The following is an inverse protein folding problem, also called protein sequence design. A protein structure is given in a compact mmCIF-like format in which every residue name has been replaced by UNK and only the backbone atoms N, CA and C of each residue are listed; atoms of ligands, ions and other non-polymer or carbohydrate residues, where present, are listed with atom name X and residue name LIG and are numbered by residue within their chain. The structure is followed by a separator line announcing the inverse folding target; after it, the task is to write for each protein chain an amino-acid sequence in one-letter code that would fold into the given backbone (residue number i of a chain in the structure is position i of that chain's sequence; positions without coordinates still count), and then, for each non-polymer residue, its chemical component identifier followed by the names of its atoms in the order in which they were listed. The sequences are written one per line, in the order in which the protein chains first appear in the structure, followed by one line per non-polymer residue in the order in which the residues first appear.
data_IF_056828100443
#
_entry.id   IF_056828100443
#
_cell.length_a   1.000
_cell.length_b   1.000
_cell.length_c   1.000
_cell.angle_alpha   90.00
_cell.angle_beta   90.00
_cell.angle_gamma   90.00
#
_symmetry.space_group_name_H-M   'P 1'
#
loop_
_entity.id
_entity.type
_entity.pdbx_description
1 polymer ?
#
# COMPACT_ATOMS: atom_id res chain seq x y z
N UNK A 1 -25.36 -7.88 16.44
CA UNK A 1 -25.63 -6.50 16.48
C UNK A 1 -24.33 -5.61 15.16
N UNK A 2 -25.12 -5.33 14.13
CA UNK A 2 -24.21 -4.91 13.23
C UNK A 2 -23.60 -3.73 13.92
N UNK A 3 -22.24 -3.47 13.84
CA UNK A 3 -21.47 -2.19 14.28
C UNK A 3 -21.69 -1.60 13.22
N UNK A 4 -21.64 0.07 13.87
CA UNK A 4 -22.51 0.92 12.82
C UNK A 4 -20.83 1.62 12.63
N UNK A 5 -20.31 1.35 11.57
CA UNK A 5 -19.08 2.53 10.99
C UNK A 5 -19.10 3.42 10.87
N UNK A 6 -18.10 3.94 11.25
CA UNK A 6 -17.84 5.21 11.38
C UNK A 6 -16.75 5.70 9.91
N UNK A 7 -17.31 6.78 9.93
CA UNK A 7 -16.27 7.88 8.94
C UNK A 7 -15.10 8.15 9.07
N UNK A 8 -14.27 7.19 8.28
CA UNK A 8 -12.66 7.15 8.64
C UNK A 8 -12.33 6.14 8.00
N UNK A 9 -10.59 5.92 8.22
CA UNK A 9 -9.95 5.06 7.03
C UNK A 9 -9.35 4.51 8.47
N UNK A 10 -9.37 3.04 8.05
CA UNK A 10 -8.14 1.92 8.72
C UNK A 10 -7.32 0.88 7.65
N UNK A 11 -5.79 1.70 7.98
CA UNK A 11 -5.03 0.50 7.06
C UNK A 11 -4.50 -0.76 7.81
N UNK A 12 -4.82 -1.94 7.25
CA UNK A 12 -4.36 -3.38 7.23
C UNK A 12 -3.05 -3.85 6.74
N UNK A 13 -2.19 -4.21 7.20
CA UNK A 13 -1.40 -4.32 6.43
C UNK A 13 -0.07 -5.31 7.62
N UNK A 14 0.90 -5.70 6.86
CA UNK A 14 2.07 -6.20 7.90
C UNK A 14 2.96 -5.39 7.40
N UNK A 15 3.71 -5.69 8.62
CA UNK A 15 5.16 -5.04 8.78
C UNK A 15 6.36 -5.69 8.29
N UNK A 16 7.13 -5.05 7.77
CA UNK A 16 8.53 -5.70 7.43
C UNK A 16 9.85 -5.84 7.55
N UNK A 17 10.95 -6.13 7.71
CA UNK A 17 12.38 -5.96 8.35
C UNK A 17 13.26 -5.93 6.75
N UNK A 18 13.32 -4.52 6.62
CA UNK A 18 14.13 -4.15 4.94
C UNK A 18 15.48 -4.25 5.30
N UNK A 19 16.26 -4.80 4.34
CA UNK A 19 17.79 -4.61 4.63
C UNK A 19 17.86 -3.84 3.18
N UNK A 20 18.69 -2.84 2.82
CA UNK A 20 18.67 -2.17 1.76
C UNK A 20 20.25 -1.78 1.87
N UNK A 21 20.95 -2.30 0.37
CA UNK A 21 22.52 -2.48 0.05
C UNK A 21 23.10 -2.95 1.33
N UNK A 22 22.79 -4.17 1.99
CA UNK A 22 23.71 -4.92 2.96
C UNK A 22 23.68 -3.81 4.02
N UNK A 23 22.85 -3.07 4.05
CA UNK A 23 22.90 -1.67 5.68
C UNK A 23 22.01 -2.95 6.53
N UNK A 24 22.16 -2.25 7.92
CA UNK A 24 21.51 -2.71 9.06
C UNK A 24 19.82 -3.00 8.81
N UNK A 25 19.12 -3.76 9.22
CA UNK A 25 17.93 -4.20 9.54
C UNK A 25 17.19 -2.67 9.87
N UNK A 26 16.12 -2.79 8.96
CA UNK A 26 15.15 -1.32 9.50
C UNK A 26 14.34 -1.71 9.26
N UNK A 27 13.09 -0.95 9.89
CA UNK A 27 11.53 -1.18 9.76
C UNK A 27 11.08 -0.53 8.27
N UNK A 28 10.25 -1.57 7.96
CA UNK A 28 9.41 -1.99 6.29
C UNK A 28 7.86 -1.86 6.21
N UNK A 29 7.14 -2.12 5.47
CA UNK A 29 5.99 -2.34 5.05
C UNK A 29 5.26 -1.44 4.46
N UNK A 30 4.54 -1.27 4.08
CA UNK A 30 3.47 -0.42 3.69
C UNK A 30 2.40 0.54 4.92
N UNK A 31 2.39 -0.46 6.01
CA UNK A 31 1.84 0.46 6.98
C UNK A 31 2.77 1.64 7.78
N UNK A 32 3.96 1.04 7.53
CA UNK A 32 5.40 1.96 8.32
C UNK A 32 5.06 3.25 7.62
N UNK A 33 4.94 2.81 6.06
CA UNK A 33 4.62 4.53 5.30
C UNK A 33 3.61 4.95 5.19
N UNK A 34 2.32 4.19 5.32
CA UNK A 34 1.05 4.77 5.31
C UNK A 34 0.51 5.89 6.51
N UNK A 35 1.39 5.64 7.71
CA UNK A 35 1.64 6.12 8.98
C UNK A 35 2.08 7.39 8.92
N UNK A 36 2.69 7.89 8.07
CA UNK A 36 3.00 9.53 7.53
C UNK A 36 1.78 10.06 6.84
N UNK A 37 0.92 9.32 5.68
CA UNK A 37 -0.10 10.07 5.30
C UNK A 37 -0.71 10.40 6.20
N UNK A 38 -1.34 9.52 7.32
CA UNK A 38 -2.64 9.56 8.50
C UNK A 38 -1.90 10.55 9.63
N UNK A 39 -0.92 11.15 9.81
CA UNK A 39 -0.78 11.90 10.96
C UNK A 39 -1.23 13.34 11.22
N UNK A 40 -1.64 13.52 9.65
CA UNK A 40 -2.45 14.81 10.07
C UNK A 40 -3.97 14.94 9.82
N UNK A 41 -4.59 13.81 9.67
CA UNK A 41 -5.74 13.45 9.23
C UNK A 41 -7.00 14.65 10.65
N UNK A 42 -7.85 14.86 10.21
CA UNK A 42 -9.43 15.52 10.39
C UNK A 42 -10.15 14.35 10.67
N UNK A 43 -9.93 13.21 10.19
CA UNK A 43 -11.47 12.26 10.39
C UNK A 43 -10.53 11.04 11.10
N UNK A 44 -11.31 10.01 11.79
CA UNK A 44 -10.58 9.02 12.29
C UNK A 44 -9.42 7.83 11.69
N UNK A 45 -8.43 7.79 11.81
CA UNK A 45 -7.45 6.95 11.40
C UNK A 45 -6.62 6.14 12.34
N UNK A 46 -6.26 5.00 11.88
CA UNK A 46 -5.78 3.94 12.21
C UNK A 46 -5.15 3.42 11.29
N UNK A 47 -3.92 2.48 11.85
CA UNK A 47 -3.42 1.42 11.23
C UNK A 47 -3.16 0.47 12.27
N UNK A 48 -3.51 -0.57 11.92
CA UNK A 48 -3.33 -2.16 12.12
C UNK A 48 -2.64 -3.09 11.70
N UNK A 49 -0.95 -3.42 12.14
CA UNK A 49 -0.08 -4.03 11.40
C UNK A 49 0.26 -5.22 12.16
N UNK A 50 0.30 -6.50 11.66
CA UNK A 50 1.37 -7.65 12.19
C UNK A 50 2.36 -7.41 11.78
N UNK A 51 3.15 -8.22 13.54
CA UNK A 51 4.87 -8.38 13.14
C UNK A 51 4.76 -9.44 14.36
N UNK A 52 6.08 -10.29 14.48
CA UNK A 52 6.78 -11.08 15.02
C UNK A 52 6.81 -10.44 16.74
N UNK A 53 6.59 -10.83 17.76
CA UNK A 53 7.31 -10.03 18.85
C UNK A 53 8.21 -9.96 19.44
N UNK A 54 9.36 -11.19 18.91
CA UNK A 54 10.87 -10.99 18.79
C UNK A 54 11.37 -10.33 18.26
N UNK A 55 10.37 -9.32 16.98
CA UNK A 55 11.17 -8.23 16.34
C UNK A 55 10.64 -6.93 16.46
N UNK A 56 9.80 -6.96 18.00
CA UNK A 56 9.30 -5.28 18.31
C UNK A 56 10.31 -4.44 18.69
N UNK A 57 11.38 -4.58 18.84
CA UNK A 57 12.62 -3.93 19.31
C UNK A 57 12.92 -2.53 17.88
N UNK A 58 12.36 -3.49 17.09
CA UNK A 58 12.88 -2.91 15.37
C UNK A 58 11.86 -1.65 15.34
N UNK A 59 10.58 -2.20 15.63
CA UNK A 59 9.62 -1.60 15.32
C UNK A 59 9.27 -0.62 16.29
N UNK A 60 9.78 -0.27 17.94
CA UNK A 60 9.75 1.00 18.60
C UNK A 60 9.82 2.16 18.48
N UNK A 61 10.53 3.02 17.69
CA UNK A 61 10.83 4.16 16.68
C UNK A 61 9.38 4.59 15.98
N UNK A 62 8.86 3.30 15.55
CA UNK A 62 7.75 4.10 15.20
C UNK A 62 6.08 4.01 15.84
N UNK A 63 6.11 3.37 17.36
CA UNK A 63 5.36 3.53 18.18
C UNK A 63 5.58 4.43 18.94
N UNK A 64 7.10 5.15 18.84
CA UNK A 64 6.95 6.37 19.83
C UNK A 64 6.68 7.54 19.06
N UNK A 65 6.79 7.57 17.95
CA UNK A 65 6.52 8.61 16.28
C UNK A 65 4.92 8.77 16.09
N UNK A 66 4.34 7.60 15.99
CA UNK A 66 2.92 7.28 15.62
C UNK A 66 1.79 6.94 16.66
N UNK A 67 2.66 5.99 17.73
CA UNK A 67 1.51 6.61 18.78
C UNK A 67 0.46 5.76 18.71
N UNK A 68 -0.52 6.01 19.22
CA UNK A 68 -2.19 5.33 19.18
C UNK A 68 -2.98 5.27 17.93
N UNK A 69 -1.86 6.20 16.80
CA UNK A 69 -2.34 5.53 15.16
C UNK A 69 -1.80 4.20 15.02
N UNK A 70 -0.60 3.88 15.45
CA UNK A 70 0.10 2.56 15.16
C UNK A 70 -0.60 1.37 16.38
N UNK A 71 -0.94 0.12 15.71
CA UNK A 71 -1.39 -0.53 16.51
C UNK A 71 -0.26 -2.13 15.89
N UNK A 72 0.23 -2.84 16.76
CA UNK A 72 0.69 -4.51 16.49
C UNK A 72 -0.26 -5.55 16.68
N UNK A 73 -0.56 -6.13 16.46
CA UNK A 73 -0.91 -7.30 16.15
C UNK A 73 0.25 -8.57 16.38
N UNK A 74 0.16 -9.69 17.47
CA UNK A 74 1.55 -10.04 17.41
C UNK A 74 1.08 -11.66 16.41
N UNK A 75 2.34 -11.73 15.68
CA UNK A 75 2.03 -12.78 14.58
C UNK A 75 3.34 -13.93 14.73
N UNK A 76 3.02 -15.19 14.26
CA UNK A 76 4.62 -16.20 14.51
C UNK A 76 5.70 -15.39 13.45
N UNK A 77 5.74 -14.93 12.80
CA UNK A 77 6.80 -14.02 11.72
C UNK A 77 6.30 -12.54 11.74
N UNK A 78 7.69 -12.38 10.90
CA UNK A 78 7.46 -10.39 10.44
C UNK A 78 7.98 -10.75 8.94
N UNK A 79 7.57 -9.98 7.66
CA UNK A 79 7.80 -10.20 6.89
C UNK A 79 9.11 -9.41 6.44
N UNK A 80 9.99 -10.37 5.14
CA UNK A 80 11.50 -9.67 5.56
C UNK A 80 11.73 -9.39 3.77
N UNK A 81 12.54 -8.21 3.48
CA UNK A 81 12.92 -8.03 2.40
C UNK A 81 14.40 -7.82 2.19
N UNK A 82 15.28 -7.80 0.85
CA UNK A 82 15.95 -7.02 1.00
C UNK A 82 15.72 -6.61 -0.54
N UNK A 83 16.72 -5.42 -0.67
CA UNK A 83 16.59 -4.49 -1.91
C UNK A 83 17.78 -4.02 -1.97
N UNK A 84 18.21 -4.15 -2.57
CA UNK A 84 19.34 -3.60 -3.37
C UNK A 84 19.32 -3.24 -5.43
N UNK A 85 19.57 -1.18 -4.63
CA UNK A 85 19.77 -0.41 -5.27
C UNK A 85 20.37 -0.45 -6.87
N UNK A 86 20.48 -0.43 -7.56
CA UNK A 86 21.69 -0.85 -9.10
C UNK A 86 21.53 0.76 -9.41
N UNK A 87 20.42 1.58 -9.13
CA UNK A 87 20.61 2.85 -9.59
C UNK A 87 19.36 3.46 -8.30
N UNK A 88 19.08 4.91 -8.52
CA UNK A 88 18.11 5.54 -7.83
C UNK A 88 16.65 5.09 -8.42
N UNK A 89 16.29 4.73 -9.38
CA UNK A 89 15.23 3.94 -9.95
C UNK A 89 14.92 2.69 -9.70
N UNK A 90 15.99 1.97 -9.85
CA UNK A 90 15.98 0.26 -9.91
C UNK A 90 16.67 -0.57 -8.72
N UNK A 91 15.96 -0.90 -8.41
CA UNK A 91 16.30 -2.02 -7.24
C UNK A 91 16.30 -3.57 -7.89
N UNK A 92 16.86 -4.44 -7.11
CA UNK A 92 16.25 -6.21 -7.03
C UNK A 92 15.54 -6.25 -6.10
N UNK A 93 14.71 -6.98 -5.53
CA UNK A 93 13.96 -7.57 -4.56
C UNK A 93 14.20 -8.51 -4.18
N UNK A 94 14.83 -9.23 -2.93
CA UNK A 94 14.28 -10.37 -2.59
C UNK A 94 13.24 -10.45 -1.56
N UNK A 95 12.58 -11.56 -1.24
CA UNK A 95 11.49 -11.82 0.22
C UNK A 95 12.96 -13.02 0.86
N UNK A 96 13.15 -12.28 1.93
CA UNK A 96 13.68 -13.18 2.76
C UNK A 96 12.73 -14.06 3.78
N UNK A 97 11.60 -13.55 3.80
CA UNK A 97 10.38 -14.27 4.93
C UNK A 97 9.28 -13.52 4.23
N UNK A 98 8.49 -14.98 3.90
CA UNK A 98 6.76 -14.23 4.22
C UNK A 98 6.47 -14.31 5.26
N UNK A 99 5.25 -13.23 4.98
CA UNK A 99 4.73 -12.92 6.73
C UNK A 99 3.45 -13.64 6.94
N UNK A 100 2.64 -13.22 8.20
CA UNK A 100 1.61 -13.66 8.06
C UNK A 100 0.62 -13.52 7.05
N UNK A 101 -0.85 -13.98 7.33
CA UNK A 101 -1.84 -13.84 6.21
C UNK A 101 -3.38 -13.54 7.40
N UNK A 102 -3.90 -12.30 6.79
CA UNK A 102 -5.10 -11.64 7.51
C UNK A 102 -5.82 -12.35 7.45
N UNK A 103 -6.18 -13.32 7.94
CA UNK A 103 -8.01 -14.02 8.26
C UNK A 103 -8.67 -14.05 9.18
N UNK A 104 -10.18 -14.31 8.92
CA UNK A 104 -10.98 -13.66 10.02
C UNK A 104 -10.64 -13.96 11.38
N UNK A 105 -9.46 -14.21 12.50
CA UNK A 105 -9.01 -14.06 13.82
C UNK A 105 -8.53 -12.76 13.39
N UNK A 106 -7.62 -12.71 12.46
CA UNK A 106 -6.76 -11.44 12.62
C UNK A 106 -7.45 -9.89 12.72
N UNK A 107 -8.73 -10.31 11.25
CA UNK A 107 -9.92 -9.30 11.45
C UNK A 107 -10.31 -8.78 12.38
N UNK A 108 -10.78 -9.61 13.58
CA UNK A 108 -11.58 -10.30 14.06
C UNK A 108 -10.65 -9.05 15.35
N UNK A 109 -9.58 -9.52 15.18
CA UNK A 109 -8.23 -8.90 16.24
C UNK A 109 -8.38 -7.65 16.63
N UNK A 110 -7.95 -7.05 14.54
CA UNK A 110 -8.16 -5.84 14.08
C UNK A 110 -8.85 -4.81 14.68
N UNK A 111 -10.10 -5.40 14.35
CA UNK A 111 -11.92 -5.04 14.76
C UNK A 111 -11.91 -3.30 13.99
N UNK A 112 -11.46 -3.34 12.72
CA UNK A 112 -11.71 -1.90 11.88
C UNK A 112 -12.74 -2.10 11.47
N UNK A 113 -13.20 -0.64 12.68
CA UNK A 113 -14.64 0.31 12.42
C UNK A 113 -14.98 1.45 11.72
N UNK A 114 -14.13 1.65 10.86
CA UNK A 114 -14.06 2.62 9.95
C UNK A 114 -14.60 2.25 8.21
N UNK A 115 -15.61 3.59 7.76
CA UNK A 115 -16.42 2.85 6.53
C UNK A 115 -15.16 2.50 5.47
N UNK A 116 -13.89 3.23 5.40
CA UNK A 116 -12.95 2.75 4.26
C UNK A 116 -11.92 1.82 4.96
N UNK A 117 -11.34 0.97 4.03
CA UNK A 117 -10.18 0.24 4.85
C UNK A 117 -9.71 0.27 3.44
N UNK A 118 -7.76 0.75 3.96
CA UNK A 118 -7.08 0.56 3.27
C UNK A 118 -5.72 -0.90 3.30
N UNK A 119 -6.53 -1.79 2.42
CA UNK A 119 -5.76 -3.38 2.42
C UNK A 119 -3.83 -2.86 1.87
N UNK A 120 -3.03 -3.05 2.19
CA UNK A 120 -2.03 -2.68 2.10
C UNK A 120 -1.20 -4.10 2.53
N UNK A 121 -1.20 -5.05 1.41
CA UNK A 121 -0.08 -6.54 1.15
C UNK A 121 1.24 -6.05 0.53
N UNK A 122 2.12 -6.87 1.58
CA UNK A 122 3.53 -7.07 0.69
C UNK A 122 3.13 -8.24 -0.48
N UNK A 123 2.59 -9.28 -0.03
CA UNK A 123 2.58 -10.20 -1.05
C UNK A 123 1.19 -10.96 -1.46
N UNK A 124 1.18 -11.58 -2.41
CA UNK A 124 -0.03 -11.92 -2.61
C UNK A 124 -1.06 -13.14 -1.98
N UNK A 125 -0.45 -13.72 -0.57
CA UNK A 125 -1.26 -14.65 0.20
C UNK A 125 -1.47 -13.32 1.37
N UNK A 126 -1.11 -12.56 1.12
CA UNK A 126 -1.33 -11.47 2.80
C UNK A 126 -2.50 -11.49 3.12
N UNK A 127 -3.58 -11.24 1.84
CA UNK A 127 -5.04 -11.20 2.10
C UNK A 127 -5.60 -12.29 1.26
N UNK A 128 -6.23 -13.16 1.70
CA UNK A 128 -6.92 -14.10 1.07
C UNK A 128 -8.82 -13.42 0.33
N UNK A 129 -8.90 -13.78 -0.22
CA UNK A 129 -10.27 -13.75 -1.31
C UNK A 129 -11.20 -13.39 -0.50
N UNK A 130 -11.66 -14.60 0.50
CA UNK A 130 -12.45 -14.61 1.20
C UNK A 130 -12.41 -13.62 2.40
N UNK A 131 -11.88 -13.40 2.91
CA UNK A 131 -11.25 -12.16 3.53
C UNK A 131 -11.73 -10.61 3.69
N UNK A 132 -11.63 -10.38 2.08
CA UNK A 132 -11.73 -9.54 1.40
C UNK A 132 -13.78 -9.64 1.01
N UNK A 133 -13.87 -10.52 0.94
CA UNK A 133 -15.47 -10.59 0.49
C UNK A 133 -16.46 -10.35 2.39
N UNK A 134 -15.52 -10.76 3.26
CA UNK A 134 -16.08 -10.82 4.43
C UNK A 134 -15.83 -9.18 5.02
N UNK A 135 -14.78 -8.72 4.47
CA UNK A 135 -14.90 -7.23 5.05
C UNK A 135 -15.83 -6.25 4.05
N UNK A 136 -16.06 -6.74 2.46
CA UNK A 136 -17.75 -6.08 1.80
C UNK A 136 -18.42 -6.33 2.56
N UNK A 137 -19.28 -7.20 2.75
CA UNK A 137 -20.56 -7.87 3.45
C UNK A 137 -20.83 -7.06 4.85
N UNK A 138 -19.61 -6.49 5.37
CA UNK A 138 -19.35 -6.10 6.73
C UNK A 138 -19.86 -4.61 6.20
N UNK A 139 -19.69 -4.24 5.45
CA UNK A 139 -20.15 -2.77 4.68
C UNK A 139 -18.97 -1.70 4.38
N UNK A 140 -17.41 -2.21 4.23
CA UNK A 140 -16.62 -1.95 4.36
C UNK A 140 -15.94 -1.51 2.80
N UNK A 141 -15.21 -0.24 2.29
CA UNK A 141 -14.95 0.23 1.31
C UNK A 141 -13.84 0.24 0.97
N UNK A 142 -13.21 -0.99 0.21
CA UNK A 142 -11.77 -1.43 0.38
C UNK A 142 -10.89 -0.81 -0.80
N UNK A 143 -10.09 0.15 -0.43
CA UNK A 143 -8.37 0.28 -1.34
C UNK A 143 -7.78 -1.27 -1.17
N UNK A 144 -7.37 -1.12 -2.45
CA UNK A 144 -6.15 -2.69 -2.43
C UNK A 144 -4.81 -2.27 -3.39
N UNK A 145 -4.03 -2.27 -2.67
CA UNK A 145 -2.44 -2.00 -3.71
C UNK A 145 -2.02 -3.58 -4.29
N UNK A 146 -2.21 -3.17 -5.23
CA UNK A 146 -2.02 -3.64 -7.03
C UNK A 146 -0.72 -5.11 -6.17
N UNK A 147 0.55 -4.43 -5.37
CA UNK A 147 1.24 -5.65 -4.89
C UNK A 147 0.72 -6.96 -4.44
N UNK A 148 0.10 -6.84 -4.21
CA UNK A 148 -0.91 -8.20 -3.46
C UNK A 148 -1.20 -8.69 -4.72
N UNK A 149 -1.45 -8.53 -5.61
CA UNK A 149 -2.00 -8.98 -6.81
C UNK A 149 -0.93 -9.75 -7.10
N UNK A 150 0.28 -8.88 -7.75
CA UNK A 150 1.40 -9.37 -8.53
C UNK A 150 2.68 -10.09 -8.22
N UNK A 151 3.21 -9.61 -6.35
CA UNK A 151 4.05 -10.35 -5.93
C UNK A 151 3.83 -11.74 -5.43
N UNK A 152 4.73 -12.56 -5.61
CA UNK A 152 4.31 -14.17 -5.64
C UNK A 152 4.76 -14.19 -4.13
N UNK A 153 4.66 -14.92 -3.30
CA UNK A 153 4.70 -15.54 -1.77
C UNK A 153 5.60 -16.09 -1.42
N UNK A 154 6.89 -16.21 -2.26
CA UNK A 154 8.08 -17.54 -2.11
C UNK A 154 9.18 -16.76 -1.51
N UNK A 155 9.73 -17.10 -0.91
CA UNK A 155 11.40 -16.86 -0.35
C UNK A 155 12.48 -17.19 -1.68
N UNK A 156 13.26 -15.98 -1.68
CA UNK A 156 14.46 -16.24 -2.85
C UNK A 156 13.76 -14.63 -3.56
N UNK A 157 14.30 -14.39 -4.47
CA UNK A 157 14.19 -13.36 -5.60
C UNK A 157 12.85 -13.04 -5.67
N UNK A 158 12.32 -11.76 -5.73
CA UNK A 158 10.86 -11.40 -5.72
C UNK A 158 10.76 -12.08 -7.27
N UNK A 159 9.87 -12.27 -7.28
CA UNK A 159 8.77 -12.68 -8.56
C UNK A 159 7.56 -12.22 -9.08
N UNK A 160 7.40 -11.75 -9.97
CA UNK A 160 6.38 -10.79 -10.32
C UNK A 160 5.48 -11.62 -11.08
N UNK A 161 4.35 -11.71 -11.20
CA UNK A 161 3.39 -12.35 -12.36
C UNK A 161 1.82 -11.99 -12.45
N UNK A 162 1.24 -11.85 -13.10
CA UNK A 162 -0.56 -12.12 -13.06
C UNK A 162 -1.31 -13.28 -12.69
N UNK A 163 -0.56 -14.48 -12.19
CA UNK A 163 -1.57 -15.55 -11.63
C UNK A 163 -2.14 -15.09 -10.03
N UNK A 164 -2.36 -14.13 -9.84
CA UNK A 164 -3.70 -13.87 -8.92
C UNK A 164 -5.11 -14.55 -9.04
N UNK A 165 -5.77 -14.70 -8.20
CA UNK A 165 -7.47 -15.24 -7.48
C UNK A 165 -7.84 -14.10 -8.28
N UNK A 166 -9.23 -13.86 -9.21
CA UNK A 166 -10.12 -13.19 -9.90
C UNK A 166 -11.20 -12.86 -8.49
N UNK A 167 -11.05 -13.55 -7.57
CA UNK A 167 -11.91 -13.38 -6.58
C UNK A 167 -11.75 -12.19 -5.57
N UNK A 168 -10.44 -11.99 -5.54
CA UNK A 168 -9.79 -10.76 -5.11
C UNK A 168 -10.44 -9.58 -5.51
N UNK A 169 -10.78 -9.45 -6.86
CA UNK A 169 -11.51 -7.85 -7.53
C UNK A 169 -12.44 -7.67 -7.10
N UNK A 170 -14.06 -8.59 -7.36
CA UNK A 170 -15.36 -8.21 -6.73
C UNK A 170 -15.44 -7.60 -5.61
N UNK A 171 -15.04 -7.21 -4.14
CA UNK A 171 -15.41 -6.73 -3.18
C UNK A 171 -14.54 -5.34 -3.07
N UNK A 172 -13.70 -4.90 -3.80
CA UNK A 172 -12.86 -3.41 -3.85
C UNK A 172 -13.49 -2.75 -4.62
N UNK A 173 -13.33 -1.42 -3.82
CA UNK A 173 -14.05 -0.33 -4.13
C UNK A 173 -12.64 0.30 -5.04
N UNK A 174 -11.69 0.69 -4.73
CA UNK A 174 -10.53 0.87 -4.87
C UNK A 174 -9.32 -0.22 -5.29
N UNK A 175 -8.44 0.01 -6.49
CA UNK A 175 -7.42 -1.04 -7.08
C UNK A 175 -6.42 0.20 -7.21
N UNK A 176 -5.04 0.62 -6.48
CA UNK A 176 -4.03 1.18 -6.78
C UNK A 176 -2.76 0.19 -7.38
N UNK A 177 -2.57 0.56 -8.62
CA UNK A 177 -1.66 -0.17 -9.56
C UNK A 177 -0.36 0.93 -9.62
N UNK A 178 0.79 0.50 -9.49
CA UNK A 178 1.94 1.21 -9.77
C UNK A 178 2.34 1.19 -11.92
N UNK A 179 3.02 1.75 -12.16
CA UNK A 179 3.05 1.64 -14.02
C UNK A 179 3.44 0.03 -14.34
N UNK A 180 4.24 -0.23 -13.51
CA UNK A 180 5.00 -2.02 -13.78
C UNK A 180 3.80 -2.80 -13.24
N UNK A 181 3.07 -2.77 -12.50
CA UNK A 181 1.98 -3.54 -11.68
C UNK A 181 0.71 -3.56 -12.85
N UNK A 182 0.58 -2.42 -13.09
CA UNK A 182 -0.44 -2.07 -14.49
C UNK A 182 -0.08 -3.13 -15.62
N UNK A 183 1.07 -3.07 -16.05
CA UNK A 183 1.60 -4.03 -17.55
C UNK A 183 1.76 -5.07 -16.92
N UNK A 184 1.73 -5.73 -15.78
CA UNK A 184 1.32 -7.33 -15.17
C UNK A 184 0.61 -7.63 -15.65
N UNK A 185 -0.65 -6.97 -14.65
CA UNK A 185 -2.09 -7.07 -14.76
C UNK A 185 -2.83 -7.30 -15.90
N UNK A 186 -2.26 -6.41 -16.94
CA UNK A 186 -3.14 -5.87 -18.48
C UNK A 186 -2.36 -7.08 -19.39
N UNK A 187 -1.23 -7.91 -18.92
CA UNK A 187 -0.28 -8.56 -19.73
C UNK A 187 -0.20 -7.61 -21.11
N UNK A 188 0.33 -6.59 -21.16
CA UNK A 188 0.68 -5.40 -21.85
C UNK A 188 0.06 -4.05 -21.85
N UNK A 189 -0.35 -2.91 -22.58
CA UNK A 189 -0.83 -2.15 -22.32
C UNK A 189 -2.02 -1.64 -21.22
N UNK A 190 -1.54 -1.47 -20.49
CA UNK A 190 -3.04 -0.77 -19.40
C UNK A 190 -3.97 0.19 -19.82
N UNK A 191 -5.09 0.01 -20.22
CA UNK A 191 -6.21 0.94 -21.30
C UNK A 191 -7.64 0.53 -20.52
N UNK A 192 -8.14 1.59 -20.63
CA UNK A 192 -10.15 1.53 -20.50
C UNK A 192 -10.67 0.01 -20.82
N UNK A 193 -10.00 -0.56 -21.46
CA UNK A 193 -10.79 -2.15 -21.81
C UNK A 193 -10.24 -2.53 -20.77
N UNK A 194 -8.91 -3.29 -19.97
CA UNK A 194 -8.28 -3.54 -19.56
C UNK A 194 -9.16 -3.30 -17.99
N UNK A 195 -9.61 -1.87 -17.43
CA UNK A 195 -9.92 -1.61 -16.11
C UNK A 195 -11.46 -1.95 -16.42
N UNK A 196 -12.80 -1.99 -17.46
CA UNK A 196 -13.81 -2.42 -17.48
C UNK A 196 -13.45 -3.95 -17.28
N UNK A 197 -12.92 -4.68 -17.91
CA UNK A 197 -12.27 -6.52 -17.74
C UNK A 197 -12.29 -6.39 -16.50
N UNK A 198 -11.88 -5.80 -15.01
CA UNK A 198 -11.00 -5.78 -13.89
C UNK A 198 -12.22 -5.61 -13.32
N UNK A 199 -13.33 -4.91 -13.60
CA UNK A 199 -14.82 -4.69 -13.10
C UNK A 199 -14.33 -3.93 -11.38
N UNK A 200 -13.36 -3.32 -11.17
CA UNK A 200 -13.43 -2.43 -10.05
C UNK A 200 -13.76 -1.06 -10.08
N UNK A 201 -14.45 -0.62 -9.67
CA UNK A 201 -15.35 0.87 -9.42
C UNK A 201 -13.98 1.64 -9.52
N UNK A 202 -13.11 2.13 -9.09
CA UNK A 202 -11.94 2.74 -9.32
C UNK A 202 -10.55 2.19 -9.42
N UNK A 203 -10.04 2.68 -10.54
CA UNK A 203 -8.22 2.30 -10.40
C UNK A 203 -8.03 3.12 -10.89
N UNK A 204 -6.86 3.08 -9.63
CA UNK A 204 -5.65 4.17 -10.45
C UNK A 204 -4.31 3.69 -10.33
N UNK A 205 -3.62 3.98 -11.50
CA UNK A 205 -2.22 4.01 -12.18
C UNK A 205 -1.20 5.09 -11.88
N UNK A 206 -0.23 4.38 -11.17
CA UNK A 206 0.41 5.70 -10.98
C UNK A 206 1.78 6.06 -11.66
N UNK A 207 2.16 6.91 -11.99
CA UNK A 207 3.43 6.87 -12.97
C UNK A 207 4.75 7.90 -12.09
N UNK A 208 4.83 7.31 -11.20
CA UNK A 208 5.88 8.01 -9.76
C UNK A 208 5.91 9.81 -10.46
N UNK A 209 6.72 10.68 -11.01
CA UNK A 209 6.68 12.21 -11.35
C UNK A 209 5.74 12.66 -12.55
N UNK A 210 5.15 11.63 -13.01
CA UNK A 210 4.59 11.81 -14.21
C UNK A 210 2.94 11.83 -13.87
N UNK A 211 2.52 11.61 -12.76
CA UNK A 211 1.11 11.40 -11.94
C UNK A 211 0.65 9.91 -11.88
N UNK A 212 -1.10 10.34 -12.16
CA UNK A 212 -1.99 9.24 -11.87
C UNK A 212 -2.79 9.22 -12.51
N UNK A 213 -3.37 7.95 -13.79
CA UNK A 213 -4.91 7.70 -14.77
C UNK A 213 -5.49 7.49 -13.91
N UNK A 214 -6.80 8.09 -12.93
CA UNK A 214 -7.62 7.35 -13.03
C UNK A 214 -8.86 7.06 -13.79
N UNK A 215 -9.07 5.44 -13.50
CA UNK A 215 -10.20 4.60 -14.48
C UNK A 215 -11.34 4.85 -13.88
N UNK A 216 -12.67 5.20 -14.11
CA UNK A 216 -14.10 5.38 -13.47
C UNK A 216 -14.73 5.12 -14.36
N UNK A 217 -15.85 4.18 -14.17
CA UNK A 217 -17.39 4.43 -14.99
C UNK A 217 -16.60 4.23 -16.58
N UNK A 218 -15.72 3.57 -16.99
CA UNK A 218 -15.44 3.65 -18.43
C UNK A 218 -15.08 4.61 -18.91
N UNK A 219 -14.32 5.57 -18.41
CA UNK A 219 -13.27 6.56 -18.45
C UNK A 219 -12.21 6.90 -18.09
N UNK A 220 -11.23 7.33 -18.87
CA UNK A 220 -9.99 7.68 -17.85
C UNK A 220 -9.70 9.27 -17.75
N UNK A 221 -9.39 9.65 -16.55
CA UNK A 221 -8.76 11.00 -16.60
C UNK A 221 -7.14 10.85 -16.28
N UNK A 222 -6.40 11.47 -16.56
CA UNK A 222 -4.61 11.92 -16.11
C UNK A 222 -4.67 12.92 -15.62
N UNK A 223 -4.44 12.63 -14.21
CA UNK A 223 -4.29 13.70 -12.76
C UNK A 223 -2.33 13.82 -12.95
N UNK A 224 -1.76 15.03 -13.43
CA UNK A 224 -0.20 15.18 -13.24
C UNK A 224 0.33 15.41 -11.70
N UNK A 225 1.44 14.71 -11.45
CA UNK A 225 1.93 14.68 -10.06
C UNK A 225 2.12 16.76 -9.76
N UNK A 226 1.64 16.78 -8.31
CA UNK A 226 1.58 17.93 -8.00
C UNK A 226 2.94 18.72 -7.91
N UNK A 227 4.21 18.07 -8.19
CA UNK A 227 5.58 19.02 -8.65
C UNK A 227 6.37 17.58 -8.53
N UNK A 228 7.73 17.37 -9.17
CA UNK A 228 8.33 16.68 -9.53
C UNK A 228 9.68 16.61 -8.33
N UNK A 229 10.01 15.69 -7.78
CA UNK A 229 11.11 15.75 -6.49
C UNK A 229 12.07 14.59 -6.89
N UNK A 230 13.69 15.30 -7.38
CA UNK A 230 14.35 14.49 -7.84
C UNK A 230 15.60 14.37 -7.34
N UNK A 231 16.49 13.08 -6.87
CA UNK A 231 17.12 12.63 -6.19
C UNK A 231 17.36 12.36 -4.79
N UNK A 232 16.21 11.81 -4.46
CA UNK A 232 15.66 11.02 -3.16
C UNK A 232 15.30 9.71 -3.40
N UNK A 233 15.16 9.16 -2.89
CA UNK A 233 14.72 7.61 -2.22
C UNK A 233 13.21 7.82 -2.82
N UNK A 234 12.31 6.94 -3.29
CA UNK A 234 10.71 6.76 -3.26
C UNK A 234 10.58 6.02 -2.62
N UNK A 235 10.75 5.22 -2.14
CA UNK A 235 10.34 3.88 -1.08
C UNK A 235 9.36 4.44 -0.10
N UNK A 236 8.04 3.76 -0.50
CA UNK A 236 6.86 4.29 0.40
C UNK A 236 6.13 5.41 -0.72
N UNK A 237 6.64 5.47 -1.08
CA UNK A 237 5.61 6.77 -1.91
C UNK A 237 4.31 6.65 -2.17
N UNK A 238 4.30 5.13 -3.17
CA UNK A 238 2.90 4.29 -3.33
C UNK A 238 2.16 3.95 -2.51
N UNK A 239 2.51 3.60 -0.97
CA UNK A 239 1.85 3.50 0.09
C UNK A 239 1.43 5.04 0.77
N UNK A 240 1.97 5.71 0.38
CA UNK A 240 1.91 7.08 1.39
C UNK A 240 0.75 7.59 0.39
N UNK A 241 0.19 7.50 -0.92
CA UNK A 241 -0.43 7.94 -1.65
C UNK A 241 -1.43 7.14 -1.92
N UNK A 242 -1.62 5.95 -1.47
CA UNK A 242 -2.79 5.12 -0.92
C UNK A 242 -3.36 5.38 0.41
N UNK A 243 -3.02 5.84 0.82
CA UNK A 243 -3.63 5.63 2.62
C UNK A 243 -4.35 7.05 2.15
N UNK A 244 -3.44 8.55 1.15
CA UNK A 244 -3.83 9.77 1.94
C UNK A 244 -4.82 9.56 0.43
N UNK A 245 -4.80 9.16 -0.47
CA UNK A 245 -6.27 8.68 -1.33
C UNK A 245 -7.31 7.98 -0.03
N UNK A 246 -7.13 7.49 0.23
CA UNK A 246 -8.21 6.53 1.02
C UNK A 246 -8.61 7.34 1.96
N UNK A 247 -8.03 8.29 2.94
CA UNK A 247 -8.17 8.99 3.95
C UNK A 247 -9.03 10.57 2.88
N UNK A 248 -8.81 11.12 1.92
CA UNK A 248 -9.36 11.67 1.55
C UNK A 248 -10.93 11.75 0.53
N UNK A 249 -10.74 10.05 0.14
CA UNK A 249 -12.23 9.39 -0.28
C UNK A 249 -13.08 9.66 1.38
N UNK A 250 -12.43 9.31 2.27
CA UNK A 250 -13.40 8.62 3.36
C UNK A 250 -13.92 9.74 4.52
N UNK A 251 -13.42 10.79 3.29
CA UNK A 251 -13.66 12.67 4.08
C UNK A 251 -14.90 13.00 2.85
N UNK A 252 -15.03 12.08 2.13
CA UNK A 252 -16.30 12.18 1.08
C UNK A 252 -15.85 13.19 -0.45
N UNK A 253 -14.24 13.65 -0.35
CA UNK A 253 -13.90 14.05 -1.56
C UNK A 253 -13.89 13.15 -2.72
N UNK A 254 -13.87 13.81 -3.87
CA UNK A 254 -14.04 12.79 -5.30
C UNK A 254 -12.94 12.68 -5.52
N UNK A 255 -12.94 11.50 -6.23
CA UNK A 255 -11.66 10.64 -6.69
C UNK A 255 -10.27 11.16 -6.98
N UNK A 256 -10.68 12.47 -8.37
CA UNK A 256 -9.24 13.95 -8.97
C UNK A 256 -8.74 14.10 -7.97
N UNK A 257 -9.69 15.12 -7.19
CA UNK A 257 -9.41 15.81 -5.81
C UNK A 257 -8.77 14.78 -4.89
N UNK A 258 -8.82 13.91 -4.65
CA UNK A 258 -8.20 13.26 -3.63
C UNK A 258 -6.82 12.52 -4.29
N UNK A 259 -6.38 12.12 -5.67
CA UNK A 259 -5.41 12.45 -5.83
C UNK A 259 -4.42 13.05 -6.40
N UNK A 260 -5.11 14.50 -6.40
CA UNK A 260 -4.43 15.66 -6.21
C UNK A 260 -3.70 15.59 -5.22
N UNK A 261 -4.65 15.68 -3.83
CA UNK A 261 -4.03 15.67 -2.22
C UNK A 261 -2.99 14.87 -2.23
N UNK A 262 -3.39 13.49 -2.41
CA UNK A 262 -2.39 12.57 -2.39
C UNK A 262 -0.89 12.87 -2.73
N UNK A 263 -0.76 13.41 -4.05
CA UNK A 263 0.09 13.50 -5.18
C UNK A 263 0.76 14.72 -3.88
N UNK A 264 0.14 15.93 -3.61
CA UNK A 264 0.70 16.88 -2.87
C UNK A 264 1.29 16.20 -2.06
N UNK A 265 0.60 15.62 -1.06
CA UNK A 265 1.10 14.90 0.18
C UNK A 265 2.41 14.64 0.07
N UNK A 266 2.49 13.15 -0.75
CA UNK A 266 3.76 12.16 -1.05
C UNK A 266 5.01 13.14 -2.09
N UNK A 267 4.93 14.31 -2.71
CA UNK A 267 5.86 15.44 -3.13
C UNK A 267 6.26 16.05 -1.56
N UNK A 268 5.34 16.65 -0.74
CA UNK A 268 6.36 17.37 0.20
C UNK A 268 6.83 16.30 1.33
N UNK A 269 6.34 15.39 1.55
CA UNK A 269 7.03 14.16 2.46
C UNK A 269 8.36 13.68 0.89
N UNK A 270 8.38 13.52 -0.11
CA UNK A 270 9.92 14.11 -0.74
C UNK A 270 11.13 14.55 -0.46
N UNK A 271 10.40 15.66 -0.20
CA UNK A 271 11.52 16.94 -0.38
C UNK A 271 11.98 17.09 0.98
N UNK A 272 11.43 16.54 1.88
CA UNK A 272 11.93 16.33 3.37
C UNK A 272 13.43 15.15 3.37
N UNK A 273 13.30 14.43 2.48
CA UNK A 273 14.10 13.41 2.43
C UNK A 273 15.52 13.86 1.95
N UNK A 274 16.75 13.54 2.64
CA UNK A 274 17.99 13.38 2.03
C UNK A 274 18.24 13.24 0.89
N UNK A 275 18.89 13.78 -0.09
CA UNK A 275 19.44 13.66 -1.23
C UNK A 275 20.13 12.76 -1.38
N UNK A 276 20.04 11.51 -2.53
CA UNK A 276 21.15 10.58 -2.53
C UNK A 276 22.33 11.35 -3.27
N UNK A 277 23.18 10.81 -2.71
CA UNK A 277 24.48 11.38 -3.47
C UNK A 277 24.71 10.36 -4.42
N UNK A 278 25.27 11.16 -5.91
CA UNK A 278 25.37 10.03 -7.04
C UNK A 278 26.15 8.86 -7.06
N UNK A 279 25.66 7.88 -7.33
CA UNK A 279 26.42 6.70 -7.00
C UNK A 279 27.74 7.17 -7.79
N UNK A 280 28.67 7.14 -7.40
CA UNK A 280 30.21 7.28 -8.48
C UNK A 280 29.87 6.15 -9.07
N UNK A 281 30.12 6.89 -10.83
CA UNK A 281 31.11 5.71 -11.80
C UNK A 281 32.25 5.30 -10.99
N UNK A 282 32.62 3.62 -10.26
CA UNK A 282 33.79 3.32 -10.57
C UNK A 282 34.15 2.83 -11.45
#
# INVERSE_FOLDING_TARGET
MRHQLVDGVTVLGNLAIDVINGAPQSPGGCASFAAVALTSADVPARIVAMGAPDDHALFDPLLERFGSLLRILPSDRTSSFRLDYVDVDHRRMSVDAVGPVWGSAEIEAANPDTTWLHLAPLLRTDFPADTLAQLAERGHRIVYDGQGLVRADRVGPLVVDRHFSQDLLPPLAVLKLAEDEAVIVADGTFDETTAKRLGVPEILVTFGSEGCDIYTEGSVVRIPAAWRVDGVQTTGAGDMFTACYALNRSAGVGPERAVELASELVASELEKRPRSEPVGRA
#
